data_IF_605696445652
#
_entry.id   IF_605696445652
#
_cell.length_a   1.000
_cell.length_b   1.000
_cell.length_c   1.000
_cell.angle_alpha   90.00
_cell.angle_beta   90.00
_cell.angle_gamma   90.00
#
_symmetry.space_group_name_H-M   'P 1'
#
loop_
_entity.id
_entity.type
_entity.pdbx_description
1 polymer ?
#
# COMPACT_ATOMS: atom_id res chain seq x y z
N UNK A 1 -30.36 9.87 10.30
CA UNK A 1 -29.85 10.36 9.31
C UNK A 1 -28.68 9.73 8.68
N UNK A 2 -28.97 9.12 7.67
CA UNK A 2 -28.25 8.54 6.40
C UNK A 2 -27.90 9.42 5.10
N UNK A 3 -26.80 9.98 4.96
CA UNK A 3 -26.32 10.91 4.07
C UNK A 3 -26.43 9.43 2.33
N UNK A 4 -27.20 9.64 1.62
CA UNK A 4 -27.54 9.49 0.27
C UNK A 4 -26.81 10.20 -0.75
N UNK A 5 -24.90 10.26 -0.72
CA UNK A 5 -24.49 10.54 -1.44
C UNK A 5 -24.50 10.12 -3.04
N UNK A 6 -25.65 10.60 -3.77
CA UNK A 6 -26.02 10.29 -5.51
C UNK A 6 -24.27 10.64 -6.20
N UNK A 7 -23.21 9.70 -6.55
CA UNK A 7 -22.28 9.88 -7.42
C UNK A 7 -22.97 9.48 -8.40
N UNK A 8 -22.95 9.95 -9.88
CA UNK A 8 -23.08 9.86 -11.16
C UNK A 8 -21.64 9.30 -11.43
N UNK A 9 -21.94 8.27 -12.27
CA UNK A 9 -20.76 7.80 -13.35
C UNK A 9 -21.01 8.30 -14.48
N UNK A 10 -20.28 9.08 -14.76
CA UNK A 10 -20.54 9.68 -16.38
C UNK A 10 -19.44 9.09 -17.19
N UNK A 11 -19.30 8.08 -18.16
CA UNK A 11 -18.67 7.67 -19.21
C UNK A 11 -18.50 8.25 -20.16
N UNK A 12 -17.11 8.69 -20.23
CA UNK A 12 -16.65 9.32 -21.62
C UNK A 12 -16.42 8.50 -22.81
N UNK A 13 -17.10 8.36 -23.89
CA UNK A 13 -17.10 7.47 -25.08
C UNK A 13 -16.69 8.75 -26.07
N UNK A 14 -14.70 8.72 -26.53
CA UNK A 14 -14.61 9.27 -27.56
C UNK A 14 -14.29 8.19 -29.07
N UNK A 15 -15.59 8.68 -29.51
CA UNK A 15 -15.80 8.40 -30.78
C UNK A 15 -14.82 9.26 -31.88
N UNK A 16 -13.69 8.59 -32.66
CA UNK A 16 -13.07 9.69 -33.99
C UNK A 16 -13.35 9.32 -35.00
N UNK A 17 -14.64 10.68 -35.25
CA UNK A 17 -15.07 11.26 -36.36
C UNK A 17 -15.68 12.59 -35.74
N UNK A 18 -15.28 13.86 -36.25
CA UNK A 18 -16.00 14.72 -35.91
C UNK A 18 -15.69 15.43 -34.39
N UNK A 19 -14.70 15.80 -33.63
CA UNK A 19 -14.57 16.62 -32.56
C UNK A 19 -15.75 16.82 -31.18
N UNK A 20 -17.26 16.34 -31.49
CA UNK A 20 -17.94 17.02 -31.03
C UNK A 20 -18.18 15.88 -29.54
N UNK A 21 -17.99 16.39 -27.97
CA UNK A 21 -17.87 15.84 -26.93
C UNK A 21 -19.47 15.86 -26.85
N UNK A 22 -20.14 13.99 -26.84
CA UNK A 22 -21.05 13.83 -27.13
C UNK A 22 -21.38 13.06 -25.21
N UNK A 23 -22.11 14.10 -24.44
CA UNK A 23 -22.09 13.40 -23.01
C UNK A 23 -23.38 12.77 -22.99
N UNK A 24 -23.14 11.63 -23.24
CA UNK A 24 -24.64 10.96 -22.79
C UNK A 24 -24.47 10.64 -21.74
N UNK A 25 -25.71 10.89 -20.62
CA UNK A 25 -25.89 11.04 -19.63
C UNK A 25 -26.98 9.43 -19.27
N UNK A 26 -26.33 8.29 -19.17
CA UNK A 26 -26.88 6.95 -18.52
C UNK A 26 -27.44 7.79 -17.56
N UNK A 27 -28.97 7.69 -17.76
CA UNK A 27 -30.23 7.72 -17.11
C UNK A 27 -30.24 5.64 -16.96
N UNK A 28 -30.12 5.50 -15.71
CA UNK A 28 -30.51 4.41 -15.26
C UNK A 28 -32.25 4.38 -15.45
N UNK A 29 -32.25 3.83 -16.90
CA UNK A 29 -33.40 3.53 -17.10
C UNK A 29 -33.98 2.21 -16.11
N UNK A 30 -34.58 2.83 -14.90
CA UNK A 30 -35.36 1.87 -13.63
C UNK A 30 -36.27 0.94 -14.58
N UNK A 31 -35.70 0.02 -14.95
CA UNK A 31 -36.84 -1.08 -15.57
C UNK A 31 -38.39 -0.73 -14.76
N UNK A 32 -39.43 0.33 -14.93
CA UNK A 32 -40.50 0.13 -14.27
C UNK A 32 -41.30 -1.14 -14.15
N UNK A 33 -41.11 -1.96 -13.51
CA UNK A 33 -41.50 -3.18 -13.24
C UNK A 33 -43.24 -2.52 -12.71
N UNK A 34 -43.67 -2.26 -13.94
CA UNK A 34 -45.31 -1.72 -13.86
C UNK A 34 -45.48 -2.00 -15.38
N UNK A 35 -45.77 -3.54 -15.30
CA UNK A 35 -47.05 -4.10 -16.32
C UNK A 35 -48.32 -2.73 -16.60
N UNK A 36 -48.12 -3.24 -18.01
CA UNK A 36 -49.43 -2.41 -18.73
C UNK A 36 -50.60 -1.79 -17.70
N UNK A 37 -50.44 -0.47 -17.15
CA UNK A 37 -51.26 0.08 -16.41
C UNK A 37 -53.17 -0.49 -16.83
N UNK A 38 -53.48 -1.03 -17.72
CA UNK A 38 -54.75 -1.14 -18.03
C UNK A 38 -55.35 -2.37 -17.44
N UNK A 39 -54.24 -2.86 -16.58
CA UNK A 39 -54.91 -4.07 -15.82
C UNK A 39 -55.28 -4.09 -14.54
N UNK A 40 -55.00 -2.73 -14.08
CA UNK A 40 -55.63 -2.30 -12.71
C UNK A 40 -57.24 -1.36 -13.29
N UNK A 41 -57.92 -2.23 -12.39
CA UNK A 41 -59.39 -0.91 -12.65
C UNK A 41 -59.49 -0.58 -11.09
N UNK A 42 -58.49 0.87 -11.65
CA UNK A 42 -58.45 1.81 -10.80
C UNK A 42 -58.65 2.94 -11.19
N UNK A 43 -59.97 3.97 -10.83
CA UNK A 43 -60.66 5.58 -11.08
C UNK A 43 -59.24 6.32 -10.54
N UNK A 44 -58.46 5.78 -10.12
CA UNK A 44 -57.16 6.75 -9.65
C UNK A 44 -56.47 7.01 -10.66
N UNK A 45 -55.93 6.73 -12.04
CA UNK A 45 -55.29 6.41 -13.22
C UNK A 45 -56.66 7.19 -14.44
N UNK A 46 -56.96 8.43 -13.89
CA UNK A 46 -57.77 9.07 -15.06
C UNK A 46 -56.91 9.68 -15.94
N UNK A 47 -57.55 10.56 -16.83
CA UNK A 47 -56.82 11.45 -18.04
C UNK A 47 -55.70 12.66 -17.07
N UNK A 48 -56.68 13.21 -16.05
CA UNK A 48 -55.35 14.00 -15.43
C UNK A 48 -54.26 13.71 -14.99
N UNK A 49 -54.11 12.61 -14.74
CA UNK A 49 -52.93 11.82 -14.02
C UNK A 49 -51.69 11.54 -15.44
N UNK A 50 -52.29 11.12 -16.32
CA UNK A 50 -51.37 10.96 -17.58
C UNK A 50 -50.85 12.50 -18.25
N UNK A 51 -52.30 13.35 -18.16
CA UNK A 51 -51.79 14.60 -18.22
C UNK A 51 -50.32 15.15 -17.37
N UNK A 52 -50.45 14.85 -15.88
CA UNK A 52 -49.73 15.72 -14.68
C UNK A 52 -48.40 14.54 -15.52
N UNK A 53 -48.55 13.15 -15.32
CA UNK A 53 -46.95 12.50 -15.73
C UNK A 53 -46.12 13.21 -17.16
N UNK A 54 -47.30 13.15 -18.20
CA UNK A 54 -46.54 13.83 -19.54
C UNK A 54 -45.50 15.11 -19.22
N UNK A 55 -46.43 16.06 -18.30
CA UNK A 55 -46.22 17.49 -18.08
C UNK A 55 -44.60 17.40 -17.40
N UNK A 56 -44.61 16.51 -15.91
CA UNK A 56 -43.46 16.00 -15.48
C UNK A 56 -42.46 15.71 -16.57
N UNK A 57 -42.77 14.81 -17.79
CA UNK A 57 -41.76 14.14 -17.94
C UNK A 57 -40.79 15.14 -19.34
N UNK A 58 -41.98 16.26 -19.44
CA UNK A 58 -41.73 17.67 -20.26
C UNK A 58 -40.97 18.67 -19.42
N UNK A 59 -41.19 18.66 -18.21
CA UNK A 59 -40.32 19.28 -17.45
C UNK A 59 -38.76 18.71 -16.73
N UNK A 60 -39.10 17.28 -17.28
CA UNK A 60 -37.59 17.02 -16.75
C UNK A 60 -36.51 17.20 -18.01
N UNK A 61 -37.34 16.67 -19.77
CA UNK A 61 -36.53 16.80 -20.64
C UNK A 61 -35.78 18.18 -20.54
N UNK A 62 -37.11 19.21 -20.44
CA UNK A 62 -36.44 20.81 -20.71
C UNK A 62 -35.76 20.98 -19.51
N UNK A 63 -35.28 20.57 -18.11
CA UNK A 63 -34.44 20.77 -16.81
C UNK A 63 -32.95 20.26 -17.91
N UNK A 64 -33.16 19.36 -18.26
CA UNK A 64 -31.96 18.80 -18.66
C UNK A 64 -30.91 19.53 -20.20
N UNK A 65 -31.76 20.20 -20.85
CA UNK A 65 -31.78 20.95 -21.89
C UNK A 65 -31.00 22.11 -21.31
N UNK A 66 -31.39 22.74 -20.27
CA UNK A 66 -31.25 23.64 -19.32
C UNK A 66 -29.76 23.36 -19.50
N UNK A 67 -29.53 22.47 -18.08
CA UNK A 67 -28.48 22.17 -17.81
C UNK A 67 -27.70 21.69 -18.90
N UNK A 68 -27.57 21.06 -19.97
CA UNK A 68 -26.67 20.77 -20.69
C UNK A 68 -26.35 22.09 -21.64
N UNK A 69 -27.04 22.78 -21.58
CA UNK A 69 -26.80 24.59 -22.04
C UNK A 69 -25.89 25.13 -21.24
N UNK A 70 -26.39 25.53 -20.03
CA UNK A 70 -25.42 26.10 -19.03
C UNK A 70 -23.93 25.40 -18.65
N UNK A 71 -24.32 24.19 -18.85
CA UNK A 71 -22.21 23.04 -18.89
C UNK A 71 -21.44 23.79 -20.25
N UNK A 72 -22.28 23.75 -21.71
CA UNK A 72 -21.63 24.08 -22.29
C UNK A 72 -21.38 25.72 -22.26
N UNK A 73 -22.21 26.37 -21.87
CA UNK A 73 -21.90 28.33 -21.81
C UNK A 73 -20.89 28.32 -20.81
N UNK A 74 -20.54 27.70 -19.72
CA UNK A 74 -19.60 27.85 -18.64
C UNK A 74 -18.11 27.44 -19.12
N UNK A 75 -18.34 25.88 -20.07
CA UNK A 75 -17.01 25.54 -20.20
C UNK A 75 -16.15 26.42 -21.82
N UNK A 76 -17.48 27.14 -22.85
CA UNK A 76 -17.21 27.78 -23.58
C UNK A 76 -16.58 28.99 -22.98
N UNK A 77 -16.97 29.41 -22.24
CA UNK A 77 -16.42 30.97 -21.59
C UNK A 77 -14.82 31.51 -20.81
N UNK A 78 -14.11 29.75 -20.82
CA UNK A 78 -12.87 30.18 -20.06
C UNK A 78 -11.80 30.12 -21.72
N UNK A 79 -10.87 30.60 -21.60
CA UNK A 79 -9.73 30.63 -22.38
C UNK A 79 -9.00 28.72 -21.92
N UNK A 80 -8.62 28.21 -22.57
CA UNK A 80 -7.92 26.89 -22.64
C UNK A 80 -6.20 27.40 -22.54
N UNK A 81 -5.56 26.44 -21.70
CA UNK A 81 -4.38 26.31 -22.03
C UNK A 81 -3.47 26.68 -22.95
N UNK A 82 -3.87 26.21 -23.91
CA UNK A 82 -3.45 26.01 -25.15
C UNK A 82 -3.80 27.67 -26.29
N UNK A 83 -5.11 28.44 -25.69
CA UNK A 83 -5.56 29.87 -26.16
C UNK A 83 -4.43 30.77 -25.22
N UNK A 84 -4.33 30.77 -24.15
CA UNK A 84 -3.35 31.74 -23.52
C UNK A 84 -1.78 31.25 -23.99
N UNK A 85 -1.36 30.07 -23.95
CA UNK A 85 -0.04 30.08 -24.48
C UNK A 85 0.38 30.27 -25.50
N UNK A 86 -1.11 30.32 -26.84
CA UNK A 86 -0.93 30.98 -28.07
C UNK A 86 -0.66 32.27 -28.14
N UNK A 87 -1.72 32.92 -27.51
CA UNK A 87 -1.75 34.39 -26.87
C UNK A 87 0.09 34.91 -26.57
N UNK A 88 0.29 34.30 -25.78
CA UNK A 88 1.93 34.98 -25.51
C UNK A 88 2.48 34.39 -26.35
N UNK A 89 2.84 33.46 -27.20
CA UNK A 89 3.47 33.63 -28.33
C UNK A 89 3.43 34.10 -29.62
N UNK A 90 2.59 34.97 -29.44
CA UNK A 90 2.36 35.28 -30.77
C UNK A 90 1.65 36.87 -30.47
N UNK A 91 1.74 37.29 -29.60
CA UNK A 91 1.51 38.42 -29.49
C UNK A 91 2.36 39.74 -29.71
N UNK A 92 1.89 40.47 -30.74
CA UNK A 92 2.53 41.67 -30.75
C UNK A 92 3.44 42.25 -30.52
N UNK A 93 3.61 41.88 -29.07
CA UNK A 93 4.93 42.87 -28.16
C UNK A 93 5.97 42.12 -27.95
N UNK A 94 5.99 40.90 -28.57
CA UNK A 94 7.30 40.12 -28.83
C UNK A 94 8.25 40.51 -30.15
N UNK A 95 7.16 40.61 -31.25
CA UNK A 95 7.98 41.11 -32.61
C UNK A 95 8.64 42.36 -32.33
N UNK A 96 8.24 43.52 -32.16
CA UNK A 96 8.82 44.90 -31.84
C UNK A 96 10.70 44.74 -31.08
N UNK A 97 10.67 43.66 -30.20
CA UNK A 97 12.25 43.09 -29.53
C UNK A 97 13.21 42.66 -30.69
N UNK A 98 12.61 42.35 -32.20
CA UNK A 98 14.11 42.39 -33.14
C UNK A 98 14.51 43.51 -33.49
N UNK A 99 15.13 44.38 -32.87
CA UNK A 99 16.33 44.98 -33.46
C UNK A 99 17.62 44.45 -33.39
N UNK A 100 18.14 44.32 -34.12
CA UNK A 100 19.43 44.12 -34.78
C UNK A 100 20.59 43.08 -33.40
N UNK A 101 20.58 41.89 -34.17
CA UNK A 101 21.25 40.90 -33.19
C UNK A 101 22.94 41.38 -33.10
N UNK A 102 22.91 41.99 -32.11
CA UNK A 102 24.58 42.25 -31.96
C UNK A 102 25.27 41.13 -31.68
N UNK A 103 25.95 41.05 -32.40
CA UNK A 103 26.63 39.34 -32.79
C UNK A 103 28.68 39.36 -31.85
N UNK A 104 27.93 39.92 -29.93
CA UNK A 104 29.63 39.37 -29.47
C UNK A 104 29.72 38.31 -29.33
N UNK A 105 30.63 37.89 -29.80
CA UNK A 105 31.82 36.38 -29.89
C UNK A 105 30.97 35.60 -28.64
N UNK A 106 30.40 34.56 -28.34
CA UNK A 106 29.99 33.79 -27.33
C UNK A 106 31.04 33.99 -26.82
N UNK A 107 31.94 34.34 -25.25
CA UNK A 107 32.45 34.19 -24.38
C UNK A 107 31.67 32.54 -23.69
N UNK A 108 32.45 31.64 -23.81
CA UNK A 108 31.97 30.49 -23.12
C UNK A 108 32.66 30.62 -21.57
N UNK A 109 32.03 31.63 -20.72
CA UNK A 109 32.01 31.50 -19.13
C UNK A 109 32.39 30.24 -19.01
N UNK A 110 33.69 29.96 -18.65
CA UNK A 110 34.26 28.20 -18.03
C UNK A 110 33.70 28.00 -16.74
N UNK A 111 32.10 27.39 -16.52
CA UNK A 111 30.98 26.80 -15.75
C UNK A 111 32.06 26.10 -14.86
N UNK A 112 32.48 26.61 -13.78
CA UNK A 112 33.02 25.71 -12.61
C UNK A 112 31.91 24.81 -12.17
N UNK A 113 32.79 23.19 -12.33
CA UNK A 113 32.31 22.41 -12.09
C UNK A 113 31.87 22.51 -10.37
N UNK A 114 30.48 22.37 -9.74
CA UNK A 114 30.15 22.57 -8.64
C UNK A 114 30.05 20.87 -8.58
N UNK A 115 31.57 20.59 -7.90
CA UNK A 115 31.58 18.70 -7.91
C UNK A 115 30.59 18.14 -6.38
N UNK A 116 30.41 19.63 -5.30
CA UNK A 116 29.73 19.24 -4.05
C UNK A 116 28.66 18.48 -4.48
N UNK A 117 27.64 19.23 -5.25
CA UNK A 117 25.88 18.42 -5.00
C UNK A 117 25.84 17.09 -5.85
N UNK A 118 27.10 16.80 -6.60
CA UNK A 118 26.82 14.92 -6.89
C UNK A 118 27.90 14.28 -6.06
N UNK A 119 28.58 14.70 -5.33
CA UNK A 119 29.49 14.22 -4.06
C UNK A 119 28.32 13.79 -3.05
N UNK A 120 27.28 14.84 -2.83
CA UNK A 120 26.23 14.82 -1.95
C UNK A 120 25.40 13.71 -2.45
N UNK A 121 24.84 13.82 -3.55
CA UNK A 121 23.83 12.70 -4.22
C UNK A 121 24.45 11.19 -4.26
N UNK A 122 25.69 11.12 -4.21
CA UNK A 122 26.68 9.86 -4.29
C UNK A 122 26.53 9.18 -3.20
N UNK A 123 26.57 9.86 -2.38
CA UNK A 123 26.77 9.69 -0.17
C UNK A 123 25.26 9.05 -0.48
N UNK A 124 24.30 9.84 -0.79
CA UNK A 124 22.98 9.75 -0.33
C UNK A 124 21.99 8.31 -0.76
N UNK A 125 22.85 7.81 -1.94
CA UNK A 125 22.69 6.88 -2.49
C UNK A 125 23.46 5.45 -2.11
N UNK A 126 24.67 5.89 -1.77
CA UNK A 126 25.46 4.55 -1.01
C UNK A 126 24.79 4.19 0.79
N UNK A 127 23.86 5.34 1.39
CA UNK A 127 23.43 5.07 3.16
C UNK A 127 22.09 4.59 2.18
N UNK A 128 21.33 4.72 1.23
CA UNK A 128 19.92 4.05 1.33
C UNK A 128 20.27 2.46 1.20
N UNK A 129 21.20 2.41 -0.03
CA UNK A 129 21.19 1.02 -0.32
C UNK A 129 22.04 0.17 0.58
N UNK A 130 22.80 0.50 1.78
CA UNK A 130 23.40 -0.07 2.99
C UNK A 130 22.16 0.33 3.84
N UNK A 131 21.12 1.09 3.48
CA UNK A 131 20.03 0.84 5.23
C UNK A 131 19.35 -0.60 4.43
N UNK A 132 18.95 -0.75 3.03
CA UNK A 132 17.98 -1.54 2.51
C UNK A 132 18.84 -2.81 2.89
N UNK A 133 19.94 -3.14 2.28
CA UNK A 133 21.07 -4.35 2.59
C UNK A 133 21.23 -4.78 3.98
N UNK A 134 21.20 -3.65 5.44
CA UNK A 134 21.02 -3.77 6.42
C UNK A 134 20.27 -3.86 7.37
N UNK A 135 18.94 -4.06 6.59
CA UNK A 135 17.69 -4.33 6.76
C UNK A 135 17.22 -5.46 6.54
N UNK A 136 17.33 -6.10 5.20
CA UNK A 136 17.13 -7.55 4.74
C UNK A 136 18.18 -8.54 5.27
N UNK A 137 19.41 -8.17 5.77
CA UNK A 137 20.42 -9.03 6.37
C UNK A 137 20.28 -8.99 8.24
N UNK A 138 19.78 -7.70 8.93
CA UNK A 138 18.92 -8.02 10.25
C UNK A 138 17.65 -8.68 10.74
N UNK A 139 17.01 -8.74 9.49
CA UNK A 139 15.99 -9.72 9.45
C UNK A 139 16.13 -11.05 8.31
N UNK A 140 17.13 -11.56 8.04
CA UNK A 140 17.62 -12.86 7.86
C UNK A 140 19.14 -13.22 8.47
N UNK A 141 18.69 -13.23 9.87
CA UNK A 141 19.63 -14.58 10.32
C UNK A 141 18.89 -15.45 10.67
N UNK A 142 19.33 -16.01 9.31
CA UNK A 142 19.30 -17.74 9.69
C UNK A 142 18.45 -18.42 10.90
N UNK A 143 17.04 -18.66 10.74
CA UNK A 143 16.85 -19.48 11.89
C UNK A 143 17.27 -20.80 11.35
N UNK A 144 18.08 -21.11 10.95
CA UNK A 144 18.83 -22.57 10.79
C UNK A 144 20.27 -22.11 11.17
N UNK A 145 21.25 -21.37 11.28
CA UNK A 145 22.16 -21.45 11.91
C UNK A 145 22.34 -21.14 13.62
N UNK A 146 21.08 -21.94 14.44
CA UNK A 146 20.98 -21.58 15.89
C UNK A 146 20.85 -22.87 16.35
N UNK A 147 20.82 -23.54 15.96
CA UNK A 147 20.97 -25.13 16.35
C UNK A 147 22.13 -25.87 17.37
N UNK A 148 21.86 -25.75 18.29
CA UNK A 148 23.58 -26.56 19.35
C UNK A 148 23.43 -27.59 19.53
N UNK A 149 24.63 -28.68 19.36
CA UNK A 149 24.72 -29.95 19.64
C UNK A 149 25.13 -30.03 21.28
N UNK A 150 24.05 -30.32 21.80
CA UNK A 150 24.61 -30.55 23.61
C UNK A 150 23.69 -31.49 24.05
N UNK A 151 24.49 -32.17 25.13
CA UNK A 151 24.21 -33.25 26.00
C UNK A 151 23.07 -32.81 26.97
N UNK A 152 21.83 -33.71 26.94
CA UNK A 152 20.94 -33.10 27.96
C UNK A 152 20.61 -34.63 29.03
N UNK A 153 21.47 -33.98 30.32
CA UNK A 153 21.25 -35.02 31.28
C UNK A 153 19.78 -35.03 31.83
N UNK A 154 19.15 -35.43 32.26
CA UNK A 154 17.90 -36.23 32.95
C UNK A 154 18.09 -36.68 33.98
N UNK A 155 19.28 -37.11 34.65
CA UNK A 155 19.44 -37.79 35.52
C UNK A 155 18.66 -37.91 36.93
N UNK A 156 18.41 -36.35 37.21
CA UNK A 156 17.85 -36.05 38.57
C UNK A 156 15.97 -36.75 38.35
N UNK A 157 15.74 -37.01 37.16
CA UNK A 157 14.72 -37.27 36.73
C UNK A 157 14.44 -38.96 36.69
N UNK A 158 15.48 -39.47 36.81
CA UNK A 158 15.49 -41.17 36.63
C UNK A 158 15.53 -41.82 35.12
N UNK A 159 15.87 -40.20 34.16
CA UNK A 159 16.21 -40.53 32.90
C UNK A 159 17.47 -40.54 32.04
N UNK A 160 17.77 -40.92 31.59
CA UNK A 160 19.35 -41.12 30.59
C UNK A 160 19.95 -39.33 30.10
N UNK A 161 21.20 -39.83 29.72
CA UNK A 161 21.69 -38.54 29.30
C UNK A 161 21.14 -38.75 27.32
N UNK A 162 21.18 -37.85 26.43
CA UNK A 162 20.74 -37.62 24.90
C UNK A 162 21.46 -36.32 24.62
N UNK A 163 21.95 -36.87 23.40
CA UNK A 163 22.35 -35.48 22.31
C UNK A 163 21.74 -35.69 21.52
N UNK A 164 21.33 -33.98 21.76
CA UNK A 164 20.75 -32.98 21.03
C UNK A 164 21.23 -32.03 20.29
N UNK A 165 20.50 -31.97 18.71
CA UNK A 165 20.29 -30.77 18.62
C UNK A 165 19.39 -29.76 18.32
N UNK A 166 19.03 -28.46 19.38
CA UNK A 166 18.49 -28.02 19.96
C UNK A 166 18.42 -26.51 19.54
N UNK A 167 17.25 -25.42 19.23
CA UNK A 167 17.68 -24.29 18.83
C UNK A 167 17.70 -23.44 20.06
N UNK A 168 19.17 -23.01 20.07
CA UNK A 168 19.47 -21.93 20.79
C UNK A 168 19.43 -20.57 21.55
N UNK A 169 18.10 -19.99 20.41
CA UNK A 169 17.20 -18.63 20.64
C UNK A 169 16.49 -19.13 21.33
N UNK A 170 15.68 -20.16 21.95
CA UNK A 170 14.04 -20.49 22.60
C UNK A 170 14.49 -19.97 24.62
N UNK A 171 13.42 -19.65 24.99
CA UNK A 171 13.84 -20.01 26.42
C UNK A 171 13.92 -20.82 27.06
N UNK A 172 14.37 -21.34 27.63
CA UNK A 172 14.98 -22.43 28.71
C UNK A 172 13.42 -23.22 28.94
N UNK A 173 12.57 -22.33 29.50
CA UNK A 173 11.01 -22.56 29.75
C UNK A 173 10.74 -24.05 28.05
N UNK A 174 10.59 -22.83 27.38
CA UNK A 174 9.90 -23.49 25.54
C UNK A 174 10.76 -24.52 25.28
N UNK A 175 12.50 -24.96 25.53
CA UNK A 175 13.59 -25.76 25.22
C UNK A 175 13.12 -27.14 25.78
N UNK A 176 13.15 -27.26 27.14
CA UNK A 176 12.91 -27.96 28.17
C UNK A 176 11.36 -28.56 27.63
N UNK A 177 10.61 -27.72 27.09
CA UNK A 177 9.01 -28.40 27.43
C UNK A 177 9.50 -29.14 25.80
N UNK A 178 10.06 -28.45 23.98
CA UNK A 178 10.26 -29.32 22.84
C UNK A 178 10.71 -30.41 23.24
N UNK A 179 12.00 -30.42 24.11
CA UNK A 179 12.61 -31.92 24.27
C UNK A 179 12.24 -32.89 25.17
N UNK A 180 11.79 -32.64 26.04
CA UNK A 180 10.59 -33.83 26.66
C UNK A 180 9.59 -33.93 25.28
N UNK A 181 8.87 -33.48 25.13
CA UNK A 181 8.00 -33.93 23.95
C UNK A 181 8.56 -34.60 23.12
N UNK A 182 9.41 -34.02 22.24
CA UNK A 182 10.61 -35.13 21.52
C UNK A 182 11.26 -35.99 22.15
N UNK A 183 11.15 -36.19 23.24
CA UNK A 183 11.88 -37.82 23.77
C UNK A 183 10.62 -38.74 24.53
N UNK A 184 9.70 -38.14 23.91
CA UNK A 184 8.71 -38.92 24.96
C UNK A 184 8.50 -39.09 26.35
N UNK A 185 8.96 -38.07 27.33
CA UNK A 185 9.42 -38.12 28.75
C UNK A 185 8.26 -37.04 29.38
N UNK A 186 7.42 -37.81 29.97
CA UNK A 186 6.39 -37.58 30.77
C UNK A 186 7.42 -36.74 32.56
N UNK A 187 7.38 -35.78 32.57
CA UNK A 187 7.98 -35.10 33.64
C UNK A 187 6.63 -34.51 34.99
N UNK A 188 6.07 -34.50 35.49
CA UNK A 188 5.03 -33.21 35.88
C UNK A 188 5.18 -32.32 36.88
N UNK A 189 6.10 -32.70 37.34
CA UNK A 189 6.87 -31.23 37.81
C UNK A 189 8.46 -31.01 37.81
N UNK A 190 8.39 -30.09 36.24
CA UNK A 190 9.41 -29.60 36.16
C UNK A 190 10.11 -28.52 36.34
N UNK A 191 11.54 -28.67 37.07
CA UNK A 191 12.29 -27.48 37.20
C UNK A 191 12.91 -26.95 36.24
N UNK A 192 12.71 -25.22 35.81
CA UNK A 192 12.79 -24.82 34.65
C UNK A 192 14.36 -24.12 34.76
N UNK A 193 15.02 -25.09 35.68
CA UNK A 193 16.45 -24.31 35.62
C UNK A 193 17.60 -25.55 35.41
N UNK A 194 18.45 -25.25 34.41
CA UNK A 194 19.59 -26.01 33.76
C UNK A 194 20.87 -25.75 34.44
N UNK A 195 21.39 -26.24 35.24
CA UNK A 195 23.17 -26.29 35.07
C UNK A 195 23.86 -26.70 34.15
N UNK A 196 24.81 -25.92 33.91
CA UNK A 196 25.27 -26.33 32.70
C UNK A 196 26.67 -26.80 33.01
N UNK A 197 27.27 -28.36 33.31
CA UNK A 197 27.86 -29.00 33.98
C UNK A 197 29.35 -28.34 33.55
N UNK A 198 29.66 -28.07 32.04
CA UNK A 198 31.16 -28.04 31.46
C UNK A 198 31.32 -26.65 32.23
N UNK A 199 30.79 -25.40 32.32
CA UNK A 199 31.17 -24.09 32.58
C UNK A 199 30.37 -23.78 34.51
N UNK A 200 29.48 -24.72 34.79
CA UNK A 200 29.09 -24.17 36.21
C UNK A 200 28.46 -23.05 36.49
N UNK A 201 27.77 -23.25 35.40
CA UNK A 201 26.84 -21.58 35.24
C UNK A 201 25.29 -22.28 35.31
N UNK A 202 24.47 -21.75 35.99
CA UNK A 202 23.00 -21.78 36.09
C UNK A 202 22.07 -20.47 35.10
N UNK A 203 21.10 -21.65 34.38
CA UNK A 203 20.69 -21.32 33.30
C UNK A 203 18.79 -20.94 33.99
N UNK A 204 18.20 -20.10 33.98
CA UNK A 204 16.91 -19.92 34.43
C UNK A 204 15.58 -19.95 33.47
N UNK A 205 14.29 -19.81 33.24
CA UNK A 205 13.40 -20.12 33.00
C UNK A 205 13.32 -19.18 31.62
N UNK A 206 13.88 -18.08 31.51
CA UNK A 206 13.59 -16.95 30.34
C UNK A 206 14.96 -16.86 29.82
N UNK A 207 16.24 -17.74 30.32
CA UNK A 207 17.40 -17.54 29.63
C UNK A 207 17.47 -18.11 28.25
N UNK A 208 18.57 -17.72 27.58
CA UNK A 208 18.35 -18.14 26.21
C UNK A 208 20.37 -19.06 26.04
N UNK A 209 20.18 -20.35 25.67
CA UNK A 209 21.70 -20.89 25.18
C UNK A 209 22.71 -19.98 24.41
N UNK A 210 22.05 -19.16 23.61
CA UNK A 210 22.63 -18.41 22.75
C UNK A 210 23.47 -17.09 23.79
N UNK A 211 22.88 -16.10 24.86
CA UNK A 211 23.21 -15.31 25.11
C UNK A 211 24.21 -15.89 25.94
N UNK A 212 24.04 -16.82 26.72
CA UNK A 212 25.24 -17.56 27.95
C UNK A 212 26.60 -18.31 26.78
N UNK A 213 26.87 -17.79 25.41
CA UNK A 213 27.78 -18.85 24.77
C UNK A 213 27.90 -20.19 24.82
N UNK A 214 26.57 -20.93 25.04
CA UNK A 214 26.45 -21.94 24.77
C UNK A 214 26.98 -23.00 23.88
N UNK A 215 27.82 -23.87 23.79
CA UNK A 215 28.76 -24.38 22.44
C UNK A 215 28.36 -25.61 22.02
N UNK A 216 28.89 -26.15 21.02
CA UNK A 216 28.95 -27.63 20.63
C UNK A 216 28.76 -28.72 21.85
N UNK A 217 28.27 -29.51 22.51
CA UNK A 217 29.49 -30.48 23.51
C UNK A 217 29.26 -29.90 24.77
N UNK A 218 28.49 -28.73 24.73
CA UNK A 218 27.97 -28.34 26.49
C UNK A 218 26.99 -29.78 27.10
N UNK A 219 27.61 -29.89 28.76
CA UNK A 219 26.25 -30.73 28.80
C UNK A 219 25.56 -29.58 29.98
N UNK A 220 24.28 -30.17 29.50
CA UNK A 220 22.93 -29.48 30.13
C UNK A 220 21.87 -30.31 31.24
N UNK A 221 22.32 -30.09 32.11
CA UNK A 221 21.58 -31.04 33.36
C UNK A 221 20.45 -30.74 33.95
N UNK A 222 19.24 -30.76 33.60
CA UNK A 222 18.36 -30.08 34.41
C UNK A 222 17.97 -30.95 35.65
N UNK A 223 17.80 -29.59 36.27
CA UNK A 223 17.75 -29.94 38.23
C UNK A 223 16.55 -30.04 38.62
#
# INVERSE_FOLDING_TARGET
MLMNSVIALTFLTASSNNGGLNIDVQQEEEKRINNDLNQYDTTLFNKDSKAVNDAIVKQKKERQQQIKNDMFQNQASHSTRLNETKKVLFSKSNLEKTSESDKSPYIQNKQEKKIFPYILMSVGAFLTLGFVIFSIHKGRRTKNESARKVTFDFTNYNYGTYDLAVPAYLPIKNLIALVLDSLDISIFDVNTQIKVMTKGQLLVENDRLIDYQIADGDILKLL
#
